data_IF_063803856372
#
_entry.id   IF_063803856372
#
_cell.length_a   1.000
_cell.length_b   1.000
_cell.length_c   1.000
_cell.angle_alpha   90.00
_cell.angle_beta   90.00
_cell.angle_gamma   90.00
#
_symmetry.space_group_name_H-M   'P 1'
#
loop_
_entity.id
_entity.type
_entity.pdbx_description
1 polymer ?
#
# COMPACT_ATOMS: atom_id res chain seq x y z
N UNK A 1 14.05 -25.17 -31.51
CA UNK A 1 13.82 -25.45 -29.63
C UNK A 1 13.97 -24.23 -29.00
N UNK A 2 12.77 -23.42 -28.29
CA UNK A 2 13.15 -22.34 -27.90
C UNK A 2 11.65 -22.66 -26.97
N UNK A 3 11.54 -23.13 -25.91
CA UNK A 3 10.44 -22.97 -25.11
C UNK A 3 10.14 -21.41 -24.16
N UNK A 4 8.34 -21.21 -24.54
CA UNK A 4 8.01 -19.65 -23.88
C UNK A 4 8.65 -20.32 -22.92
N UNK A 5 9.01 -19.33 -21.67
CA UNK A 5 8.34 -18.70 -20.37
C UNK A 5 7.56 -18.77 -20.02
N UNK A 6 5.77 -19.02 -20.12
CA UNK A 6 4.50 -18.51 -19.33
C UNK A 6 5.08 -17.84 -18.30
N UNK A 7 4.84 -16.43 -18.13
CA UNK A 7 4.21 -15.64 -16.57
C UNK A 7 3.25 -16.57 -16.03
N UNK A 8 3.57 -17.19 -15.04
CA UNK A 8 2.38 -17.73 -14.07
C UNK A 8 2.06 -16.91 -13.33
N UNK A 9 0.89 -16.21 -13.72
CA UNK A 9 -0.06 -15.22 -12.79
C UNK A 9 -0.45 -15.66 -11.71
N UNK A 10 0.01 -14.68 -10.51
CA UNK A 10 -0.01 -15.52 -8.81
C UNK A 10 -1.61 -14.77 -8.41
N UNK A 11 -2.33 -14.49 -8.94
CA UNK A 11 -3.63 -14.06 -8.22
C UNK A 11 -4.31 -15.18 -8.04
N UNK A 12 -4.08 -16.17 -7.03
CA UNK A 12 -5.26 -17.17 -7.45
C UNK A 12 -5.20 -17.69 -5.58
N UNK A 13 -4.44 -17.24 -5.13
CA UNK A 13 -4.25 -17.95 -3.39
C UNK A 13 -4.75 -17.75 -2.46
N UNK A 14 -5.92 -16.35 -2.21
CA UNK A 14 -6.42 -16.05 -1.17
C UNK A 14 -7.75 -15.58 -1.39
N UNK A 15 -8.75 -16.14 -0.99
CA UNK A 15 -9.86 -15.87 -1.44
C UNK A 15 -10.16 -14.34 -0.78
N UNK A 16 -10.21 -13.17 -1.13
CA UNK A 16 -10.11 -11.83 -1.14
C UNK A 16 -11.73 -11.94 -2.10
N UNK A 17 -12.72 -11.16 -1.31
CA UNK A 17 -13.82 -10.72 -2.33
C UNK A 17 -12.99 -10.22 -3.70
N UNK A 18 -13.18 -10.75 -5.14
CA UNK A 18 -13.09 -10.58 -6.12
C UNK A 18 -13.60 -8.96 -6.68
N UNK A 19 -14.63 -8.21 -5.88
CA UNK A 19 -14.57 -7.00 -5.92
C UNK A 19 -13.33 -6.10 -5.57
N UNK A 20 -12.54 -6.33 -4.64
CA UNK A 20 -11.67 -5.33 -4.27
C UNK A 20 -10.16 -5.72 -5.23
N UNK A 21 -10.32 -6.52 -5.60
CA UNK A 21 -8.75 -6.80 -6.59
C UNK A 21 -9.16 -6.23 -7.61
N UNK A 22 -10.56 -6.91 -8.44
CA UNK A 22 -10.60 -6.51 -9.80
C UNK A 22 -11.03 -4.93 -9.91
N UNK A 23 -11.73 -4.16 -9.38
CA UNK A 23 -11.57 -2.81 -9.14
C UNK A 23 -10.51 -1.43 -9.28
N UNK A 24 -8.93 -2.48 -8.77
CA UNK A 24 -7.59 -1.57 -9.60
C UNK A 24 -7.80 -1.27 -10.59
N UNK A 25 -8.41 0.42 -10.66
CA UNK A 25 -7.41 0.52 -12.27
C UNK A 25 -6.18 0.50 -12.91
N UNK A 26 -5.69 -0.19 -13.90
CA UNK A 26 -4.62 -0.26 -14.23
C UNK A 26 -3.90 1.08 -15.29
N UNK A 27 -4.78 1.85 -15.76
CA UNK A 27 -4.20 3.02 -16.00
C UNK A 27 -4.32 4.83 -15.17
N UNK A 28 -3.59 5.34 -14.89
CA UNK A 28 -3.03 6.24 -14.73
C UNK A 28 -1.83 6.77 -14.21
N UNK A 29 -1.30 7.08 -14.70
CA UNK A 29 0.29 7.39 -13.70
C UNK A 29 0.69 7.83 -12.57
N UNK A 30 -0.56 8.03 -11.42
CA UNK A 30 -0.23 8.19 -10.20
C UNK A 30 -0.84 7.08 -9.39
N UNK A 31 -0.30 5.81 -9.26
CA UNK A 31 -1.03 4.83 -8.03
C UNK A 31 -1.71 5.49 -7.00
N UNK A 32 -3.26 5.62 -6.86
CA UNK A 32 -3.54 5.86 -5.58
C UNK A 32 -3.46 5.09 -4.93
N UNK A 33 -3.26 4.91 -3.67
CA UNK A 33 -4.20 3.97 -2.48
C UNK A 33 -5.28 4.45 -2.75
N UNK A 34 -6.68 3.55 -2.53
CA UNK A 34 -8.27 4.33 -2.76
C UNK A 34 -8.36 4.96 -1.11
N UNK A 35 -8.49 5.82 -1.02
CA UNK A 35 -8.87 5.91 0.53
C UNK A 35 -9.91 5.23 1.46
N UNK A 36 -9.97 4.53 2.34
CA UNK A 36 -10.82 3.88 3.04
C UNK A 36 -11.35 4.53 4.14
N UNK A 37 -12.51 4.63 5.00
CA UNK A 37 -12.89 4.68 6.36
C UNK A 37 -12.18 3.96 7.50
N UNK A 38 -12.58 4.40 8.32
CA UNK A 38 -11.74 3.91 9.53
C UNK A 38 -12.90 2.16 9.90
N UNK A 39 -14.00 2.61 9.55
CA UNK A 39 -14.96 1.95 10.15
C UNK A 39 -14.68 0.84 8.72
N UNK A 40 -14.97 0.85 7.61
CA UNK A 40 -14.59 0.20 6.22
C UNK A 40 -13.39 -0.89 6.31
N UNK A 41 -12.16 -0.08 6.80
CA UNK A 41 -11.34 -0.87 7.13
C UNK A 41 -11.29 -1.82 7.99
N UNK A 42 -12.12 -1.58 9.21
CA UNK A 42 -12.40 -2.63 10.38
C UNK A 42 -13.11 -3.83 9.88
N UNK A 43 -14.75 -3.52 8.77
CA UNK A 43 -15.18 -4.50 8.15
C UNK A 43 -14.43 -5.73 7.62
N UNK A 44 -13.34 -5.21 6.63
CA UNK A 44 -12.42 -5.98 5.91
C UNK A 44 -11.69 -6.72 6.72
N UNK A 45 -10.91 -6.13 7.57
CA UNK A 45 -10.20 -7.06 9.15
C UNK A 45 -10.83 -7.68 9.74
N UNK A 46 -11.81 -7.60 9.71
CA UNK A 46 -13.54 -8.77 10.21
C UNK A 46 -13.90 -9.82 9.57
N UNK A 47 -13.41 -10.14 8.30
CA UNK A 47 -13.11 -10.98 7.33
C UNK A 47 -11.90 -12.56 7.48
N UNK A 48 -11.28 -11.98 8.02
CA UNK A 48 -10.51 -12.88 8.24
C UNK A 48 -10.77 -13.51 10.09
N UNK A 49 -10.47 -14.82 9.90
CA UNK A 49 -10.42 -15.51 10.68
C UNK A 49 -9.19 -15.64 11.59
N UNK A 50 -8.41 -16.14 10.59
CA UNK A 50 -7.25 -16.48 11.59
C UNK A 50 -6.17 -14.85 11.36
N UNK A 51 -4.84 -14.50 13.03
CA UNK A 51 -4.61 -13.89 12.83
C UNK A 51 -3.33 -13.70 11.68
N UNK A 52 -2.22 -15.26 10.84
CA UNK A 52 -1.84 -15.19 9.98
C UNK A 52 -1.93 -14.33 8.74
N UNK A 53 -3.66 -14.65 8.37
CA UNK A 53 -4.37 -13.66 7.31
C UNK A 53 -4.14 -12.24 7.56
N UNK A 54 -4.38 -12.03 8.86
CA UNK A 54 -4.25 -10.27 9.00
C UNK A 54 -2.99 -9.75 8.68
N UNK A 55 -2.21 -10.93 8.97
CA UNK A 55 -0.75 -10.37 9.23
C UNK A 55 -0.10 -10.24 7.93
N UNK A 56 -0.69 -11.08 6.52
CA UNK A 56 -0.15 -11.51 5.65
C UNK A 56 -1.09 -10.33 4.82
N UNK A 57 -2.48 -10.18 4.64
CA UNK A 57 -2.98 -8.83 4.42
C UNK A 57 -2.20 -7.33 4.66
N UNK A 58 -1.85 -7.32 5.63
CA UNK A 58 -0.90 -6.14 6.32
C UNK A 58 0.66 -5.92 5.00
N UNK A 59 1.39 -7.02 4.86
CA UNK A 59 2.34 -7.23 4.18
C UNK A 59 2.05 -6.79 2.61
N UNK A 60 1.10 -7.08 1.93
CA UNK A 60 0.58 -7.10 0.42
C UNK A 60 -0.32 -5.93 0.48
N UNK A 61 -0.51 -5.05 1.52
CA UNK A 61 -1.17 -3.78 1.79
C UNK A 61 0.05 -2.67 1.49
N UNK A 62 1.29 -3.28 2.08
CA UNK A 62 2.56 -2.63 1.64
C UNK A 62 3.73 -2.67 0.76
N UNK A 63 3.14 -4.12 -0.16
CA UNK A 63 3.84 -4.39 -1.01
C UNK A 63 2.62 -3.76 -2.76
N UNK A 64 1.83 -3.09 -2.30
CA UNK A 64 0.88 -2.47 -3.28
C UNK A 64 1.01 -0.78 -3.00
N UNK A 65 1.71 -0.31 -1.99
CA UNK A 65 2.50 1.13 -2.14
C UNK A 65 3.11 1.59 -3.74
N UNK A 66 3.22 2.24 -4.23
CA UNK A 66 4.01 2.62 -5.38
C UNK A 66 5.50 2.79 -5.06
N UNK A 67 6.15 2.81 -5.92
CA UNK A 67 7.66 2.78 -6.14
C UNK A 67 8.24 3.78 -5.43
N UNK A 68 8.82 3.41 -4.08
CA UNK A 68 9.34 5.50 -3.79
C UNK A 68 10.54 5.82 -4.45
N UNK A 69 10.89 7.04 -5.01
CA UNK A 69 11.90 7.70 -5.29
C UNK A 69 13.19 7.49 -4.24
N UNK A 70 14.34 6.89 -4.74
CA UNK A 70 15.73 6.72 -4.26
C UNK A 70 16.18 8.22 -4.17
N UNK A 71 15.89 9.13 -4.98
CA UNK A 71 16.20 10.50 -4.73
C UNK A 71 15.59 11.49 -3.26
N UNK A 72 14.12 10.83 -3.28
CA UNK A 72 13.35 11.64 -1.77
C UNK A 72 14.09 10.28 -0.66
N UNK A 73 15.25 9.76 -0.62
CA UNK A 73 15.63 8.94 0.75
C UNK A 73 16.77 9.55 1.49
N UNK A 74 16.28 10.74 1.82
CA UNK A 74 17.08 11.51 2.38
C UNK A 74 16.39 12.09 3.94
N UNK A 75 17.37 12.31 4.58
CA UNK A 75 17.18 12.41 6.19
C UNK A 75 15.96 13.24 6.64
N UNK A 76 15.78 14.30 5.89
CA UNK A 76 14.85 15.19 5.98
C UNK A 76 13.15 14.72 5.78
N UNK A 77 12.96 13.37 4.83
CA UNK A 77 12.04 12.32 4.86
C UNK A 77 11.85 11.61 5.23
N UNK A 78 12.83 11.02 6.33
CA UNK A 78 13.13 9.93 7.26
C UNK A 78 12.63 10.51 8.67
N UNK A 79 11.22 9.53 8.88
CA UNK A 79 10.52 9.96 10.06
C UNK A 79 11.17 9.04 10.99
N UNK A 80 11.45 10.13 12.39
CA UNK A 80 12.22 9.99 13.59
C UNK A 80 11.36 8.81 14.47
N UNK A 81 12.27 8.09 15.27
CA UNK A 81 11.43 7.31 16.00
C UNK A 81 11.60 6.01 16.29
N UNK A 82 11.12 5.54 14.51
CA UNK A 82 10.93 4.12 14.49
C UNK A 82 12.59 3.38 14.35
N UNK A 83 12.21 1.93 14.95
CA UNK A 83 13.30 1.08 14.83
C UNK A 83 13.86 0.59 13.46
N UNK A 84 12.67 0.63 12.27
CA UNK A 84 12.89 0.55 11.20
C UNK A 84 13.25 1.81 10.71
N UNK A 85 13.74 2.31 9.40
CA UNK A 85 13.70 3.36 8.63
C UNK A 85 12.79 3.01 7.98
N UNK A 86 11.88 4.48 7.97
CA UNK A 86 10.83 5.12 7.63
C UNK A 86 10.88 6.30 6.22
N UNK A 87 10.79 6.43 5.14
CA UNK A 87 10.44 7.47 4.53
C UNK A 87 8.74 8.24 4.04
N UNK A 88 8.57 9.20 4.57
CA UNK A 88 7.54 9.87 3.95
C UNK A 88 7.33 11.13 3.35
N UNK A 89 6.78 11.42 2.15
CA UNK A 89 7.40 12.06 1.42
C UNK A 89 5.46 12.72 0.89
N UNK A 90 4.91 14.17 1.63
CA UNK A 90 3.51 14.49 1.34
C UNK A 90 3.69 15.49 -0.15
N UNK A 91 3.17 15.26 -0.82
CA UNK A 91 2.32 16.36 -2.01
C UNK A 91 1.03 16.73 -1.72
N UNK A 92 0.98 17.76 -2.08
CA UNK A 92 -0.28 18.41 -2.59
C UNK A 92 -0.68 18.48 -4.44
N UNK A 93 -1.72 17.28 -4.55
CA UNK A 93 -2.33 17.55 -5.68
C UNK A 93 -3.13 18.60 -5.97
N UNK A 94 -3.09 18.22 -7.56
CA UNK A 94 -4.14 19.82 -8.51
C UNK A 94 -5.35 20.18 -7.73
N UNK A 95 -6.35 19.13 -7.16
CA UNK A 95 -7.05 19.03 -6.54
C UNK A 95 -7.12 19.64 -4.96
N UNK A 96 -5.66 20.74 -4.19
CA UNK A 96 -5.56 21.26 -3.71
C UNK A 96 -5.90 20.23 -2.10
N UNK A 97 -5.83 18.63 -2.37
CA UNK A 97 -5.62 17.56 -1.39
C UNK A 97 -4.37 17.15 -1.10
N UNK A 98 -4.04 16.72 0.30
CA UNK A 98 -2.79 16.15 0.66
C UNK A 98 -2.85 14.56 0.18
N UNK A 99 -1.65 14.32 -0.26
CA UNK A 99 -1.23 13.07 -0.59
C UNK A 99 -0.02 12.54 -0.38
N UNK A 100 0.58 11.10 0.09
CA UNK A 100 1.73 11.14 0.64
C UNK A 100 2.27 9.47 -0.50
N UNK A 101 3.32 9.53 -0.24
CA UNK A 101 4.26 8.30 -0.86
C UNK A 101 4.91 7.92 0.39
N UNK A 102 5.32 6.75 1.05
CA UNK A 102 6.32 6.13 2.20
C UNK A 102 7.01 5.25 1.30
N UNK A 103 8.14 5.13 2.27
CA UNK A 103 8.83 3.32 2.38
C UNK A 103 9.05 3.10 3.35
N UNK A 104 9.68 2.05 3.48
CA UNK A 104 10.26 1.55 4.93
C UNK A 104 11.17 0.13 4.71
N UNK A 105 12.25 -0.06 5.08
CA UNK A 105 13.10 -1.18 4.89
C UNK A 105 12.81 -2.18 5.77
N UNK A 106 11.48 -2.43 6.86
CA UNK A 106 10.33 -3.46 7.18
C UNK A 106 9.50 -3.51 6.60
N UNK A 107 8.61 -5.05 5.87
CA UNK A 107 7.65 -4.76 4.80
C UNK A 107 6.18 -4.64 6.09
N UNK A 108 6.70 -5.64 7.41
CA UNK A 108 5.63 -4.82 8.12
C UNK A 108 5.37 -3.55 8.40
N UNK A 109 5.90 -2.67 8.71
CA UNK A 109 6.29 -1.47 9.18
C UNK A 109 5.49 -0.55 7.85
N UNK A 110 6.18 -1.33 6.32
CA UNK A 110 5.82 -0.61 4.88
C UNK A 110 3.79 -0.89 4.74
N UNK A 111 3.09 -1.96 5.33
CA UNK A 111 1.98 -2.17 5.51
C UNK A 111 1.07 -1.40 6.31
N UNK A 112 1.91 -0.94 7.84
CA UNK A 112 1.16 -0.02 8.22
C UNK A 112 1.03 1.15 8.06
N UNK A 113 2.20 1.60 7.31
CA UNK A 113 2.01 2.97 6.76
C UNK A 113 1.18 3.38 5.37
N UNK A 114 1.05 1.96 4.85
CA UNK A 114 -0.01 1.78 3.84
C UNK A 114 -1.23 2.06 4.44
N UNK A 115 -1.85 1.35 5.36
CA UNK A 115 -3.02 1.41 5.91
C UNK A 115 -3.15 3.15 6.62
N UNK A 116 -1.95 3.29 7.19
CA UNK A 116 -2.15 5.21 7.73
C UNK A 116 -2.31 5.98 5.99
N UNK A 117 -1.38 5.86 4.91
CA UNK A 117 -1.70 6.36 3.76
C UNK A 117 -3.18 6.54 3.06
N UNK A 118 -4.08 5.01 3.54
CA UNK A 118 -5.30 4.79 3.41
C UNK A 118 -6.11 5.91 3.91
N UNK A 119 -6.05 6.01 5.32
CA UNK A 119 -6.83 6.55 6.24
C UNK A 119 -6.46 8.34 5.95
N UNK A 120 -5.78 8.81 5.86
CA UNK A 120 -5.28 10.30 5.55
C UNK A 120 -4.96 10.53 4.48
N UNK A 121 -4.65 9.98 3.14
CA UNK A 121 -4.37 10.76 2.11
C UNK A 121 -6.01 11.68 1.48
N UNK A 122 -5.68 12.33 0.78
CA UNK A 122 -7.07 13.47 -0.15
C UNK A 122 -8.10 13.98 0.92
N UNK A 123 -6.81 14.83 1.72
CA UNK A 123 -7.14 15.58 3.20
C UNK A 123 -6.83 16.99 2.67
N UNK A 124 -8.12 17.98 3.61
CA UNK A 124 -7.00 19.37 3.19
C UNK A 124 -6.93 19.92 4.47
#
# INVERSE_FOLDING_TARGET
MHSLIAKKNRNSALGLPTTFVNSIPQDLGVTLIETITKDELIEEFDLFDDWEDKYRFIIELGDGLPAFDESARIECNRVQGCVSNVWLLPHVGDDELLYFTADSDSQLVKGLIAIVIMLFSGKS
#
